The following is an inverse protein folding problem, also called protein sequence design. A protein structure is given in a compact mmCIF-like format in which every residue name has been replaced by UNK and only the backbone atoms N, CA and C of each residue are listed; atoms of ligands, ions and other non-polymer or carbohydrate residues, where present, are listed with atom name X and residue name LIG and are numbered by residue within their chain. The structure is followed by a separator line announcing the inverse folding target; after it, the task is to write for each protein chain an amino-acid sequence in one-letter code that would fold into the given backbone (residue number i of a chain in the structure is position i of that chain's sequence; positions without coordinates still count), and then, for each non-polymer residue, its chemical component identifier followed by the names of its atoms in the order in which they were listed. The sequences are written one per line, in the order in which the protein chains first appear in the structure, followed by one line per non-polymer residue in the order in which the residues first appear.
data_IF_578333719942
#
_entry.id   IF_578333719942
#
_cell.length_a   1.000
_cell.length_b   1.000
_cell.length_c   1.000
_cell.angle_alpha   90.00
_cell.angle_beta   90.00
_cell.angle_gamma   90.00
#
_symmetry.space_group_name_H-M   'P 1'
#
loop_
_entity.id
_entity.type
_entity.pdbx_description
1 polymer ?
#
# COMPACT_ATOMS: atom_id res chain seq x y z
N UNK A 1 24.78 -6.31 -9.03
CA UNK A 1 25.44 -7.04 -7.49
C UNK A 1 24.71 -8.76 -7.92
N UNK A 2 25.83 -9.43 -7.11
CA UNK A 2 25.54 -11.17 -7.29
C UNK A 2 24.87 -11.68 -5.40
N UNK A 3 23.96 -12.32 -5.80
CA UNK A 3 23.28 -12.89 -4.43
C UNK A 3 23.26 -14.26 -4.62
N UNK A 4 23.77 -15.12 -3.35
CA UNK A 4 24.04 -16.13 -3.37
C UNK A 4 23.03 -16.93 -2.25
N UNK A 5 22.39 -17.70 -2.70
CA UNK A 5 21.65 -18.53 -1.91
C UNK A 5 21.43 -19.94 -1.35
N UNK A 6 22.09 -19.64 0.46
CA UNK A 6 22.12 -21.09 0.59
C UNK A 6 21.18 -21.58 1.59
N UNK A 7 20.85 -23.11 1.07
CA UNK A 7 20.10 -23.51 1.36
C UNK A 7 20.84 -25.54 2.10
N UNK A 8 19.46 -25.93 2.97
CA UNK A 8 20.32 -27.07 3.55
C UNK A 8 20.66 -27.97 2.86
N UNK A 9 20.02 -28.26 1.71
CA UNK A 9 20.23 -29.35 0.64
C UNK A 9 20.57 -28.86 -0.86
N UNK A 10 20.70 -27.73 -1.10
CA UNK A 10 21.04 -27.75 -2.39
C UNK A 10 22.28 -26.99 -2.69
N UNK A 11 23.06 -27.37 -4.65
CA UNK A 11 24.21 -26.26 -4.21
C UNK A 11 24.16 -24.90 -4.49
N UNK A 12 24.70 -24.37 -3.51
CA UNK A 12 25.12 -22.56 -4.20
C UNK A 12 24.57 -22.03 -4.82
N UNK A 13 23.58 -21.42 -5.45
CA UNK A 13 23.21 -20.48 -6.47
C UNK A 13 23.61 -19.30 -6.40
N UNK A 14 24.23 -18.59 -7.66
CA UNK A 14 23.93 -17.67 -7.52
C UNK A 14 23.27 -16.75 -8.55
N UNK A 15 22.42 -15.45 -8.70
CA UNK A 15 21.65 -14.86 -9.29
C UNK A 15 22.11 -13.11 -9.15
N UNK A 16 22.25 -12.77 -10.23
CA UNK A 16 22.35 -11.69 -10.64
C UNK A 16 21.30 -10.65 -10.63
N UNK A 17 21.32 -9.41 -10.04
CA UNK A 17 20.27 -8.40 -9.93
C UNK A 17 20.76 -7.13 -10.21
N UNK A 18 19.70 -6.21 -10.57
CA UNK A 18 20.34 -4.97 -10.83
C UNK A 18 20.18 -4.39 -9.27
N UNK A 19 20.86 -3.09 -9.80
CA UNK A 19 21.11 -2.17 -8.14
C UNK A 19 19.62 -2.05 -7.35
N UNK A 20 18.62 -1.65 -8.23
CA UNK A 20 17.90 -1.18 -8.07
C UNK A 20 16.61 -2.53 -7.10
N UNK A 21 16.69 -3.33 -7.93
CA UNK A 21 16.00 -4.39 -7.04
C UNK A 21 16.94 -5.01 -5.50
N UNK A 22 17.95 -4.97 -5.55
CA UNK A 22 18.94 -5.27 -4.48
C UNK A 22 18.37 -4.20 -3.21
N UNK A 23 18.28 -2.96 -3.40
CA UNK A 23 18.32 -1.70 -2.64
C UNK A 23 16.82 -1.72 -1.86
N UNK A 24 15.77 -2.43 -2.94
CA UNK A 24 14.31 -3.00 -2.37
C UNK A 24 14.73 -4.37 -1.93
N UNK A 25 15.30 -4.87 -1.75
CA UNK A 25 15.44 -6.47 -0.72
C UNK A 25 16.23 -4.98 0.41
N UNK A 26 16.96 -4.59 0.77
CA UNK A 26 17.79 -4.21 1.99
C UNK A 26 16.35 -3.65 2.98
N UNK A 27 15.36 -2.83 2.24
CA UNK A 27 14.48 -2.29 2.89
C UNK A 27 13.22 -3.18 2.90
N UNK A 28 13.11 -4.03 2.52
CA UNK A 28 12.44 -5.35 3.06
C UNK A 28 13.14 -6.13 4.32
N UNK A 29 14.14 -6.32 4.18
CA UNK A 29 14.75 -7.52 5.14
C UNK A 29 14.76 -6.13 6.45
N UNK A 30 15.03 -4.70 6.14
CA UNK A 30 14.96 -3.90 7.31
C UNK A 30 13.69 -3.57 7.95
N UNK A 31 12.69 -3.95 7.24
CA UNK A 31 11.33 -3.58 7.77
C UNK A 31 11.28 -5.00 8.46
N UNK A 32 11.34 -6.76 7.83
CA UNK A 32 11.05 -7.40 8.84
C UNK A 32 12.07 -7.71 10.35
N UNK A 33 12.93 -7.36 10.41
CA UNK A 33 14.08 -6.99 11.18
C UNK A 33 13.24 -5.67 12.27
N UNK A 34 12.12 -5.33 12.09
CA UNK A 34 11.41 -4.41 13.08
C UNK A 34 10.34 -5.20 13.35
N UNK A 35 9.74 -6.26 12.93
CA UNK A 35 8.89 -6.91 13.04
C UNK A 35 7.94 -6.75 12.18
N UNK A 36 7.72 -6.03 11.04
CA UNK A 36 6.56 -5.28 10.27
C UNK A 36 6.64 -6.33 9.47
N UNK A 37 5.77 -6.63 9.26
CA UNK A 37 5.12 -7.52 7.71
C UNK A 37 5.57 -6.86 6.66
N UNK A 38 5.44 -7.53 5.54
CA UNK A 38 5.96 -7.20 4.37
C UNK A 38 5.36 -7.83 3.17
N UNK A 39 4.49 -7.61 2.57
CA UNK A 39 3.30 -7.64 1.83
C UNK A 39 4.01 -8.03 0.32
N UNK A 40 4.33 -8.92 -0.93
CA UNK A 40 4.37 -8.59 -2.19
C UNK A 40 3.10 -8.80 -3.48
N UNK A 41 2.71 -7.58 -3.80
CA UNK A 41 1.20 -7.89 -4.30
C UNK A 41 1.48 -7.39 -5.89
N UNK A 42 0.95 -8.24 -6.85
CA UNK A 42 0.50 -7.57 -7.94
C UNK A 42 -0.54 -6.81 -8.19
N UNK A 43 -0.20 -5.71 -9.42
CA UNK A 43 -1.32 -4.62 -9.71
C UNK A 43 -2.85 -5.29 -9.79
N UNK A 44 -3.00 -6.47 -10.53
CA UNK A 44 -4.23 -7.44 -10.95
C UNK A 44 -4.45 -7.64 -9.44
N UNK A 45 -4.08 -7.89 -8.30
CA UNK A 45 -4.48 -8.81 -6.84
C UNK A 45 -5.73 -8.24 -6.39
N UNK A 46 -6.55 -9.04 -6.22
CA UNK A 46 -7.72 -8.56 -5.15
C UNK A 46 -7.01 -8.50 -3.95
N UNK A 47 -7.33 -7.11 -2.95
CA UNK A 47 -7.16 -7.42 -1.40
C UNK A 47 -8.48 -7.66 -0.92
N UNK A 48 -7.91 -8.13 0.24
CA UNK A 48 -8.65 -8.24 1.56
C UNK A 48 -9.14 -6.92 2.00
N UNK A 49 -10.58 -7.07 2.80
CA UNK A 49 -11.11 -5.75 3.25
C UNK A 49 -9.91 -5.22 4.75
N UNK A 50 -8.98 -6.11 4.87
CA UNK A 50 -8.27 -6.11 6.30
C UNK A 50 -7.00 -5.53 5.62
N UNK A 51 -6.68 -5.83 4.07
CA UNK A 51 -5.24 -5.78 3.21
C UNK A 51 -5.83 -3.86 2.97
N UNK A 52 -7.12 -4.05 2.51
CA UNK A 52 -7.27 -2.42 1.88
C UNK A 52 -6.95 -1.64 3.27
N UNK A 53 -7.85 -2.06 4.53
CA UNK A 53 -8.36 -1.03 5.76
C UNK A 53 -6.70 -0.70 5.97
N UNK A 54 -5.36 -1.54 5.53
CA UNK A 54 -3.83 -1.02 6.25
C UNK A 54 -3.49 -0.17 4.99
N UNK A 55 -3.36 -0.32 3.67
CA UNK A 55 -3.58 0.32 2.54
C UNK A 55 -3.70 2.09 2.55
N UNK A 56 -5.01 1.88 2.96
CA UNK A 56 -5.62 3.58 3.39
C UNK A 56 -5.68 3.83 4.27
N UNK A 57 -4.75 3.47 5.74
CA UNK A 57 -4.86 3.56 7.02
C UNK A 57 -5.91 3.89 7.58
N UNK A 58 -7.38 3.15 7.72
CA UNK A 58 -8.17 3.42 8.05
C UNK A 58 -8.19 2.06 9.20
N UNK A 59 -9.52 1.76 9.50
CA UNK A 59 -10.06 0.96 10.34
C UNK A 59 -10.87 -0.26 9.71
N UNK A 60 -10.38 -1.46 9.97
CA UNK A 60 -11.31 -2.92 8.97
C UNK A 60 -12.46 -2.61 9.14
N UNK A 61 -13.47 -1.72 10.01
CA UNK A 61 -14.83 -2.27 9.89
C UNK A 61 -15.43 -0.58 8.96
N UNK A 62 -14.29 0.42 9.05
CA UNK A 62 -14.68 1.55 7.88
C UNK A 62 -14.58 0.98 6.18
N UNK A 63 -13.08 -0.05 6.17
CA UNK A 63 -12.96 -0.59 4.91
C UNK A 63 -13.95 -1.27 4.48
N UNK A 64 -14.70 -2.38 5.33
CA UNK A 64 -16.10 -2.96 4.80
C UNK A 64 -17.31 -1.89 4.62
N UNK A 65 -17.22 -0.88 5.38
CA UNK A 65 -18.35 0.46 5.19
C UNK A 65 -18.28 0.70 3.70
N UNK A 66 -16.63 1.21 2.76
CA UNK A 66 -16.53 1.71 1.92
C UNK A 66 -17.07 1.31 1.05
N UNK A 67 -17.02 -0.48 0.67
CA UNK A 67 -17.00 -1.24 -0.26
C UNK A 67 -18.71 -1.39 0.06
N UNK A 68 -19.79 -1.29 1.11
CA UNK A 68 -21.28 -1.32 1.31
C UNK A 68 -21.46 -0.36 0.82
N UNK A 69 -21.14 0.98 1.00
CA UNK A 69 -21.52 2.41 0.54
C UNK A 69 -20.91 2.66 -0.94
N UNK A 70 -20.62 1.68 -1.47
CA UNK A 70 -19.97 1.84 -2.91
C UNK A 70 -19.10 2.84 -3.17
N UNK A 71 -17.87 3.21 -2.59
CA UNK A 71 -16.90 4.28 -2.79
C UNK A 71 -15.86 3.37 -3.23
N UNK A 72 -15.66 2.20 -3.17
CA UNK A 72 -14.65 1.26 -3.76
C UNK A 72 -15.10 0.39 -3.87
N UNK A 73 -15.28 0.14 -5.26
CA UNK A 73 -16.05 -1.47 -6.03
C UNK A 73 -15.31 -2.57 -5.15
N UNK A 74 -16.38 -3.29 -5.01
CA UNK A 74 -15.81 -4.42 -4.10
C UNK A 74 -16.94 -5.93 -4.61
N UNK A 75 -16.66 -7.25 -4.73
CA UNK A 75 -17.33 -8.28 -4.46
C UNK A 75 -17.19 -9.25 -3.41
N UNK A 76 -18.57 -10.03 -2.80
CA UNK A 76 -17.81 -11.24 -2.54
C UNK A 76 -17.21 -12.52 -3.33
N UNK A 77 -16.37 -13.12 -2.67
CA UNK A 77 -15.82 -14.26 -2.77
C UNK A 77 -16.26 -15.07 -1.42
N UNK A 78 -16.59 -16.02 -1.85
CA UNK A 78 -17.05 -16.88 -0.67
C UNK A 78 -17.66 -16.20 0.46
N UNK A 79 -17.75 -16.02 1.33
CA UNK A 79 -17.98 -15.52 2.89
C UNK A 79 -17.13 -13.89 2.60
N UNK A 80 -15.92 -13.71 2.20
CA UNK A 80 -14.71 -12.50 2.14
C UNK A 80 -15.46 -11.47 1.19
N UNK A 81 -15.06 -10.58 1.45
CA UNK A 81 -15.29 -9.31 -0.01
C UNK A 81 -13.93 -8.67 0.08
N UNK A 82 -13.65 -8.84 -1.24
CA UNK A 82 -12.61 -8.52 -1.68
C UNK A 82 -12.51 -7.19 -2.99
N UNK A 83 -11.72 -6.45 -2.94
CA UNK A 83 -11.60 -4.75 -3.65
C UNK A 83 -10.43 -5.25 -4.70
N UNK A 84 -10.09 -5.01 -5.29
CA UNK A 84 -9.05 -4.65 -6.87
C UNK A 84 -8.07 -3.98 -6.35
N UNK A 85 -6.93 -4.00 -5.61
CA UNK A 85 -5.95 -3.50 -6.04
C UNK A 85 -5.99 -2.34 -6.49
N UNK A 86 -6.13 -1.78 -7.74
CA UNK A 86 -6.37 -0.82 -8.43
C UNK A 86 -6.97 0.24 -8.11
N UNK A 87 -7.91 -0.15 -7.73
CA UNK A 87 -9.65 0.72 -7.40
C UNK A 87 -9.05 1.43 -5.64
N UNK A 88 -8.37 0.12 -5.39
CA UNK A 88 -8.36 1.26 -3.72
C UNK A 88 -6.93 1.81 -3.88
N UNK A 89 -5.82 1.70 -4.52
CA UNK A 89 -4.67 2.80 -4.75
C UNK A 89 -4.80 3.83 -5.43
N UNK A 90 -5.81 3.86 -6.37
CA UNK A 90 -6.77 5.24 -7.39
C UNK A 90 -7.72 6.15 -6.22
N UNK A 91 -8.03 5.24 -5.50
CA UNK A 91 -9.10 5.87 -4.35
C UNK A 91 -8.00 6.77 -3.21
N UNK A 92 -7.03 6.23 -2.69
CA UNK A 92 -5.70 6.98 -2.16
C UNK A 92 -5.42 7.97 -2.55
N UNK A 93 -4.91 7.90 -4.31
CA UNK A 93 -4.77 8.86 -4.63
C UNK A 93 -5.45 9.97 -4.64
N UNK A 94 -7.11 9.67 -5.17
CA UNK A 94 -7.81 10.82 -5.45
C UNK A 94 -7.92 11.66 -3.58
N UNK A 95 -8.13 10.98 -2.66
CA UNK A 95 -7.98 11.58 -1.43
C UNK A 95 -6.65 12.24 -1.18
N UNK A 96 -5.79 11.67 -1.17
CA UNK A 96 -4.63 12.36 -1.26
C UNK A 96 -4.29 13.97 -2.19
N UNK A 97 -5.00 14.03 -3.01
CA UNK A 97 -5.00 15.04 -4.06
C UNK A 97 -6.18 15.99 -3.64
N UNK A 98 -7.44 15.54 -2.97
CA UNK A 98 -8.26 16.03 -2.09
C UNK A 98 -7.96 16.76 -1.14
N UNK A 99 -7.46 16.36 0.01
CA UNK A 99 -6.42 17.03 1.04
C UNK A 99 -5.83 17.93 0.75
N UNK A 100 -5.08 17.84 -0.37
CA UNK A 100 -3.56 18.79 -0.62
C UNK A 100 -4.61 20.16 -1.23
N UNK A 101 -5.38 20.14 -1.69
CA UNK A 101 -6.20 21.27 -2.31
C UNK A 101 -6.92 22.26 -1.07
N UNK A 102 -7.56 21.02 -0.10
CA UNK A 102 -8.20 21.80 1.18
C UNK A 102 -7.08 22.49 2.05
N UNK A 103 -5.98 22.19 2.36
CA UNK A 103 -4.83 22.30 2.78
C UNK A 103 -4.23 23.58 2.12
N UNK A 104 -3.93 23.47 0.68
CA UNK A 104 -3.74 25.27 0.04
C UNK A 104 -4.52 25.90 0.19
N UNK A 105 -5.94 25.85 -0.07
CA UNK A 105 -7.15 26.86 0.18
C UNK A 105 -6.93 27.14 1.70
N UNK A 106 -6.87 26.52 2.70
CA UNK A 106 -6.73 26.80 4.41
C UNK A 106 -5.17 28.01 4.24
N UNK A 107 -4.09 27.70 3.49
CA UNK A 107 -2.80 28.63 3.48
C UNK A 107 -2.92 29.97 2.79
N UNK A 108 -3.93 29.87 1.48
CA UNK A 108 -4.19 30.97 1.06
C UNK A 108 -5.36 31.89 1.95
N UNK A 109 -6.29 31.30 2.30
CA UNK A 109 -7.17 32.13 3.68
C UNK A 109 -6.42 32.74 5.00
N UNK A 110 -5.71 32.17 5.14
CA UNK A 110 -4.50 32.34 5.86
C UNK A 110 -3.68 33.85 5.91
N UNK A 111 -3.16 33.99 4.44
CA UNK A 111 -2.53 34.87 3.89
C UNK A 111 -2.85 35.59 3.45
N UNK A 112 -4.33 35.74 3.07
CA UNK A 112 -5.66 36.79 3.10
C UNK A 112 -6.12 37.47 4.24
N UNK A 113 -5.94 36.90 5.25
CA UNK A 113 -5.88 36.84 6.52
C UNK A 113 -4.96 37.76 7.46
N UNK A 114 -3.85 37.71 6.75
CA UNK A 114 -2.42 38.05 7.28
C UNK A 114 -1.80 37.34 8.86
N UNK A 115 -2.58 35.89 9.25
CA UNK A 115 -2.07 35.17 9.89
C UNK A 115 -0.71 34.55 9.65
N UNK A 116 -0.25 34.43 8.63
CA UNK A 116 1.44 33.99 7.89
C UNK A 116 1.52 34.68 6.75
#
# INVERSE_FOLDING_TARGET
MRLYVDGPNAPTESVTVPTAAFALLIKILQEMAKGNAVDVLNYEDEVTTGQMARLLNVSAPYAIKMLDDGKIQGRLVGTHRRARLVDVLAYRDEQYTARQAVLDHMSDMDQELGLI
#
